data_IF_764973086997
#
_entry.id   IF_764973086997
#
_cell.length_a   1.000
_cell.length_b   1.000
_cell.length_c   1.000
_cell.angle_alpha   90.00
_cell.angle_beta   90.00
_cell.angle_gamma   90.00
#
_symmetry.space_group_name_H-M   'P 1'
#
loop_
_entity.id
_entity.type
_entity.pdbx_description
1 polymer ?
#
# COMPACT_ATOMS: atom_id res chain seq x y z
N UNK A 1 -24.48 -0.83 7.43
CA UNK A 1 -23.95 -1.49 6.40
C UNK A 1 -23.99 -3.14 7.53
N UNK A 2 -24.03 -4.08 7.32
CA UNK A 2 -23.62 -5.50 8.65
C UNK A 2 -22.68 -6.08 7.82
N UNK A 3 -22.30 -6.20 6.56
CA UNK A 3 -21.30 -7.36 5.97
C UNK A 3 -20.99 -5.88 4.57
N UNK A 4 -19.57 -6.50 4.46
CA UNK A 4 -18.62 -5.41 3.74
C UNK A 4 -18.69 -6.35 2.23
N UNK A 5 -19.44 -5.82 1.00
CA UNK A 5 -19.28 -7.03 0.21
C UNK A 5 -19.96 -7.38 -0.20
N UNK A 6 -20.10 -8.94 -1.58
CA UNK A 6 -20.54 -9.91 -0.99
C UNK A 6 -20.11 -11.37 -1.19
N UNK A 7 -18.77 -11.17 -1.28
CA UNK A 7 -17.92 -12.30 -1.09
C UNK A 7 -17.42 -12.64 0.37
N UNK A 8 -16.72 -14.25 0.12
CA UNK A 8 -16.95 -14.56 1.62
C UNK A 8 -15.59 -14.32 1.95
N UNK A 9 -14.54 -13.70 1.62
CA UNK A 9 -13.76 -12.83 2.08
C UNK A 9 -13.94 -11.79 2.04
N UNK A 10 -13.30 -10.77 3.37
CA UNK A 10 -13.74 -9.27 3.37
C UNK A 10 -12.35 -9.29 4.38
N UNK A 11 -12.40 -7.32 4.15
CA UNK A 11 -11.06 -7.05 4.79
C UNK A 11 -11.92 -6.34 6.38
N UNK A 12 -10.90 -6.07 7.23
CA UNK A 12 -11.70 -5.93 8.86
C UNK A 12 -10.69 -4.63 9.67
N UNK A 13 -11.27 -3.87 10.09
CA UNK A 13 -10.34 -2.86 10.92
C UNK A 13 -11.20 -3.31 12.10
N UNK A 14 -10.02 -3.54 12.84
CA UNK A 14 -10.41 -3.95 14.75
C UNK A 14 -9.06 -2.95 15.36
N UNK A 15 -9.72 -2.20 16.05
CA UNK A 15 -9.10 -1.32 16.76
C UNK A 15 -8.84 -1.45 18.61
N UNK A 16 -8.34 -0.49 19.38
CA UNK A 16 -8.30 -0.49 20.81
C UNK A 16 -9.42 0.61 20.98
N UNK A 17 -10.49 0.52 21.68
CA UNK A 17 -10.78 1.80 21.85
C UNK A 17 -10.40 2.41 23.05
N UNK A 18 -9.96 1.82 23.97
CA UNK A 18 -9.23 2.73 24.85
C UNK A 18 -7.83 3.58 24.43
N UNK A 19 -6.93 3.90 23.21
CA UNK A 19 -5.76 4.12 22.38
C UNK A 19 -6.50 4.94 21.58
N UNK A 20 -7.81 4.99 20.71
CA UNK A 20 -7.85 5.71 19.89
C UNK A 20 -9.40 5.69 19.77
N UNK A 21 -10.03 6.63 19.51
CA UNK A 21 -11.36 6.95 19.01
C UNK A 21 -11.44 7.18 17.39
N UNK A 22 -12.61 6.77 16.56
CA UNK A 22 -13.00 6.98 15.08
C UNK A 22 -13.45 8.59 14.89
N UNK A 23 -12.33 8.95 13.68
CA UNK A 23 -13.04 10.56 13.53
C UNK A 23 -13.80 10.66 12.20
N UNK A 24 -15.03 10.45 12.52
CA UNK A 24 -16.41 10.33 11.61
C UNK A 24 -16.89 9.35 11.25
N UNK A 25 -17.49 9.04 10.47
CA UNK A 25 -18.22 7.46 9.61
C UNK A 25 -17.27 6.53 8.91
N UNK A 26 -17.15 5.49 9.23
CA UNK A 26 -16.43 4.85 7.99
C UNK A 26 -16.53 4.97 6.21
N UNK A 27 -16.20 5.56 5.50
CA UNK A 27 -16.68 5.40 3.76
C UNK A 27 -16.12 3.81 3.15
N UNK A 28 -16.67 3.63 2.72
CA UNK A 28 -16.96 1.98 1.51
C UNK A 28 -16.60 2.45 0.55
N UNK A 29 -15.34 1.74 -0.35
CA UNK A 29 -15.32 1.70 -1.94
C UNK A 29 -15.47 0.18 -2.69
N UNK A 30 -16.10 0.39 -3.15
CA UNK A 30 -16.65 -0.60 -4.61
C UNK A 30 -16.40 -0.49 -5.71
N UNK A 31 -15.23 -1.44 -6.29
CA UNK A 31 -15.29 -0.89 -7.83
C UNK A 31 -15.62 -1.22 -8.69
N UNK A 32 -16.55 -2.34 -8.21
CA UNK A 32 -18.10 -3.03 -9.05
C UNK A 32 -17.46 -3.94 -9.75
N UNK A 33 -16.48 -4.53 -9.68
CA UNK A 33 -15.66 -5.63 -10.55
C UNK A 33 -15.47 -6.57 -9.88
N UNK A 34 -16.20 -6.90 -8.80
CA UNK A 34 -16.03 -7.93 -7.92
C UNK A 34 -14.96 -9.34 -8.10
N UNK A 35 -13.66 -8.54 -8.54
CA UNK A 35 -12.62 -8.98 -8.48
C UNK A 35 -11.68 -8.73 -7.54
N UNK A 36 -11.74 -7.24 -6.84
CA UNK A 36 -11.45 -7.24 -5.30
C UNK A 36 -12.25 -7.02 -4.27
N UNK A 37 -11.25 -7.24 -3.46
CA UNK A 37 -12.77 -7.03 -1.95
C UNK A 37 -13.03 -5.95 -1.90
N UNK A 38 -13.84 -5.31 -1.47
CA UNK A 38 -14.68 -4.23 -1.12
C UNK A 38 -13.49 -4.18 -0.11
N UNK A 39 -13.23 -2.38 -0.37
CA UNK A 39 -12.07 -1.71 1.21
C UNK A 39 -13.23 -0.56 1.79
N UNK A 40 -12.71 -0.28 2.84
CA UNK A 40 -13.26 1.04 3.52
C UNK A 40 -11.98 1.87 4.19
N UNK A 41 -12.56 2.94 4.04
CA UNK A 41 -11.29 3.69 5.15
C UNK A 41 -12.34 4.09 6.46
N UNK A 42 -11.57 4.48 7.61
CA UNK A 42 -12.04 4.82 8.79
C UNK A 42 -10.81 5.88 9.22
N UNK A 43 -11.00 6.90 9.56
CA UNK A 43 -10.24 7.82 10.22
C UNK A 43 -10.14 7.88 11.76
N UNK A 44 -8.94 8.00 12.30
CA UNK A 44 -8.89 7.72 14.10
C UNK A 44 -8.07 8.67 14.95
N UNK A 45 -8.22 8.57 15.63
CA UNK A 45 -7.36 9.88 16.59
C UNK A 45 -6.81 9.30 17.42
N UNK A 46 -5.64 9.59 18.37
CA UNK A 46 -5.35 8.84 20.00
C UNK A 46 -6.45 10.00 20.90
N UNK A 47 -6.92 9.44 21.93
CA UNK A 47 -7.43 9.62 23.18
C UNK A 47 -6.62 10.85 23.45
N UNK A 48 -5.10 10.86 23.81
CA UNK A 48 -4.40 11.58 24.05
C UNK A 48 -4.27 13.14 23.35
N UNK A 49 -5.31 12.91 22.06
CA UNK A 49 -4.77 13.92 21.43
C UNK A 49 -3.82 13.71 20.30
N UNK A 50 -3.58 14.44 19.18
CA UNK A 50 -2.44 14.28 17.96
C UNK A 50 -3.03 14.50 16.79
N UNK A 51 -2.13 14.11 15.79
CA UNK A 51 -2.87 13.92 14.29
C UNK A 51 -3.84 12.48 13.95
N UNK A 52 -4.77 13.04 13.35
CA UNK A 52 -5.59 12.18 12.46
C UNK A 52 -4.87 11.28 11.62
N UNK A 53 -4.90 9.90 11.25
CA UNK A 53 -4.21 9.30 10.94
C UNK A 53 -5.86 8.24 9.89
N UNK A 54 -5.71 7.92 9.02
CA UNK A 54 -6.78 7.04 8.17
C UNK A 54 -6.01 5.65 7.71
N UNK A 55 -7.33 4.26 8.01
CA UNK A 55 -6.44 3.14 7.75
C UNK A 55 -7.35 2.78 6.27
N UNK A 56 -6.86 1.94 5.61
CA UNK A 56 -7.40 1.25 4.32
C UNK A 56 -6.80 0.50 4.06
N UNK A 57 -7.76 -0.90 4.50
CA UNK A 57 -7.16 -2.34 4.56
C UNK A 57 -7.81 -3.09 3.31
N UNK A 58 -7.20 -3.35 2.38
CA UNK A 58 -6.57 -3.74 0.76
C UNK A 58 -6.82 -5.50 0.98
N UNK A 59 -7.41 -5.87 0.14
CA UNK A 59 -7.54 -7.35 -0.76
C UNK A 59 -7.49 -7.02 -1.76
N UNK A 60 -6.88 -7.39 -2.80
CA UNK A 60 -6.68 -7.00 -4.65
C UNK A 60 -6.84 -8.48 -4.91
N UNK A 61 -7.47 -8.60 -6.27
CA UNK A 61 -7.73 -9.57 -6.86
C UNK A 61 -6.52 -10.96 -6.89
N UNK A 62 -6.31 -12.07 -6.24
CA UNK A 62 -5.23 -13.28 -6.19
C UNK A 62 -4.46 -13.55 -7.91
N UNK A 63 -3.15 -13.69 -7.26
CA UNK A 63 -2.55 -14.32 -8.66
C UNK A 63 -2.59 -15.73 -9.25
N UNK A 64 -3.68 -16.77 -8.15
CA UNK A 64 -3.26 -17.89 -8.05
C UNK A 64 -4.67 -18.60 -9.14
N UNK A 65 -4.96 -17.86 -9.92
CA UNK A 65 -5.57 -18.11 -11.39
C UNK A 65 -5.47 -17.41 -12.53
N UNK A 66 -6.04 -17.63 -13.86
CA UNK A 66 -5.60 -16.95 -15.15
C UNK A 66 -6.51 -16.63 -15.48
N UNK A 67 -6.96 -15.75 -16.80
CA UNK A 67 -8.09 -16.13 -17.65
C UNK A 67 -8.09 -16.92 -18.58
N UNK A 68 -8.98 -17.67 -18.94
CA UNK A 68 -9.10 -18.55 -20.28
C UNK A 68 -8.29 -18.11 -21.38
N UNK A 69 -8.84 -16.90 -21.88
CA UNK A 69 -8.50 -15.92 -22.80
C UNK A 69 -6.84 -15.30 -22.80
N UNK A 70 -5.90 -16.62 -23.33
CA UNK A 70 -4.62 -15.88 -22.97
C UNK A 70 -4.21 -14.94 -23.89
N UNK A 71 -4.64 -13.98 -24.69
CA UNK A 71 -4.86 -13.13 -25.03
C UNK A 71 -5.01 -11.36 -24.42
N UNK A 72 -5.76 -12.09 -23.29
CA UNK A 72 -5.95 -11.01 -22.04
C UNK A 72 -4.87 -10.35 -21.64
N UNK A 73 -5.01 -9.09 -21.28
CA UNK A 73 -3.97 -7.99 -20.52
C UNK A 73 -3.84 -9.01 -19.09
N UNK A 74 -4.62 -9.56 -18.52
CA UNK A 74 -4.98 -10.15 -17.10
C UNK A 74 -4.10 -11.74 -17.30
N UNK A 75 -4.40 -12.32 -18.48
CA UNK A 75 -3.31 -13.11 -18.97
C UNK A 75 -2.03 -13.44 -18.43
N UNK A 76 -1.14 -14.08 -18.22
CA UNK A 76 0.20 -14.36 -17.38
C UNK A 76 0.98 -13.77 -19.06
N UNK A 77 1.99 -12.92 -18.63
CA UNK A 77 2.85 -11.87 -20.00
C UNK A 77 4.16 -12.64 -19.32
N UNK A 78 4.60 -13.80 -18.59
CA UNK A 78 5.58 -14.17 -18.57
C UNK A 78 6.81 -13.00 -18.21
N UNK A 79 6.54 -11.99 -17.66
CA UNK A 79 6.94 -10.61 -17.11
C UNK A 79 7.41 -10.81 -15.35
N UNK A 80 6.95 -11.92 -14.86
CA UNK A 80 7.20 -12.15 -13.33
C UNK A 80 6.08 -11.55 -12.65
N UNK A 81 5.20 -10.51 -13.20
CA UNK A 81 4.22 -9.98 -12.76
C UNK A 81 2.66 -11.06 -12.74
N UNK A 82 2.35 -12.56 -13.10
CA UNK A 82 1.64 -13.22 -13.27
C UNK A 82 0.18 -12.50 -13.37
N UNK A 83 -0.53 -13.50 -13.24
CA UNK A 83 -1.88 -13.21 -14.47
C UNK A 83 -2.57 -11.89 -12.83
N UNK A 84 -3.79 -11.12 -13.61
CA UNK A 84 -4.59 -10.24 -13.10
C UNK A 84 -3.70 -8.90 -12.46
N UNK A 85 -2.69 -8.81 -12.90
CA UNK A 85 -1.94 -7.38 -13.16
C UNK A 85 -2.51 -6.55 -13.47
N UNK A 86 -3.34 -6.20 -14.82
CA UNK A 86 -3.43 -5.17 -15.29
C UNK A 86 -4.62 -4.78 -14.30
N UNK A 87 -5.79 -5.75 -13.58
CA UNK A 87 -6.33 -5.78 -13.38
C UNK A 87 -6.12 -4.84 -11.71
N UNK A 88 -4.88 -5.53 -10.86
CA UNK A 88 -4.74 -5.05 -9.82
C UNK A 88 -4.00 -3.37 -10.20
N UNK A 89 -3.52 -3.43 -11.14
CA UNK A 89 -2.91 -2.07 -11.46
C UNK A 89 -4.10 -1.16 -11.84
N UNK A 90 -5.02 -1.42 -12.71
CA UNK A 90 -6.42 -0.23 -12.70
C UNK A 90 -7.10 -0.14 -11.12
N UNK A 91 -7.36 -1.04 -10.08
CA UNK A 91 -7.75 -1.19 -9.40
C UNK A 91 -6.88 -0.23 -7.87
N UNK A 92 -5.58 -0.24 -8.17
CA UNK A 92 -4.75 0.74 -7.34
C UNK A 92 -4.91 2.12 -7.80
N UNK A 93 -5.03 2.21 -9.67
CA UNK A 93 -5.51 3.36 -10.09
C UNK A 93 -6.65 4.27 -9.69
N UNK A 94 -7.73 3.34 -9.33
CA UNK A 94 -8.91 3.99 -8.97
C UNK A 94 -9.09 3.98 -7.59
N UNK A 95 -8.47 2.96 -6.71
CA UNK A 95 -8.39 3.64 -5.21
C UNK A 95 -7.62 5.10 -4.80
N UNK A 96 -6.65 5.07 -5.33
CA UNK A 96 -6.44 6.42 -5.12
C UNK A 96 -6.54 7.60 -6.05
N UNK A 97 -7.18 7.50 -7.14
CA UNK A 97 -8.71 8.89 -7.23
C UNK A 97 -9.74 8.77 -6.72
N UNK A 98 -10.02 7.52 -5.84
CA UNK A 98 -11.28 7.78 -4.42
C UNK A 98 -10.74 8.49 -3.44
N UNK A 99 -9.18 7.59 -2.73
CA UNK A 99 -8.75 8.24 -2.00
C UNK A 99 -8.12 9.88 -2.06
N UNK A 100 -7.85 10.60 -3.45
CA UNK A 100 -7.76 11.78 -3.46
C UNK A 100 -9.23 12.63 -3.33
N UNK A 101 -10.78 12.41 -3.47
CA UNK A 101 -11.68 12.98 -2.59
C UNK A 101 -11.43 13.04 -1.09
N UNK A 102 -10.99 12.46 -0.77
CA UNK A 102 -10.91 12.69 0.80
C UNK A 102 -12.17 12.18 1.74
N UNK A 103 -12.09 10.84 1.29
CA UNK A 103 -13.64 10.02 1.54
C UNK A 103 -14.09 10.70 2.87
N UNK A 104 -13.16 10.07 3.92
CA UNK A 104 -13.43 10.56 5.24
C UNK A 104 -13.77 12.31 5.79
N UNK A 105 -13.77 12.96 4.80
CA UNK A 105 -13.94 14.45 5.04
C UNK A 105 -13.11 14.76 6.32
N UNK A 106 -11.80 14.65 6.20
CA UNK A 106 -11.31 15.20 7.97
C UNK A 106 -10.19 15.85 6.97
N UNK A 107 -9.54 16.93 7.41
CA UNK A 107 -8.35 17.65 7.35
C UNK A 107 -7.01 16.68 7.85
N UNK A 108 -5.85 16.71 6.74
CA UNK A 108 -4.66 16.19 6.79
C UNK A 108 -4.99 14.59 7.35
N UNK A 109 -5.66 13.42 6.34
CA UNK A 109 -6.05 12.63 6.80
C UNK A 109 -5.29 11.21 7.37
N UNK A 110 -3.70 11.57 6.62
CA UNK A 110 -2.43 11.11 6.63
C UNK A 110 -2.54 9.03 6.79
N UNK A 111 -3.15 8.98 5.61
CA UNK A 111 -3.55 7.79 4.48
C UNK A 111 -2.49 6.92 4.95
N UNK A 112 -3.01 5.52 5.57
CA UNK A 112 -1.85 4.21 5.60
C UNK A 112 -3.15 3.23 4.91
N UNK A 113 -2.36 2.84 3.72
CA UNK A 113 -3.21 1.27 3.14
C UNK A 113 -2.16 0.30 3.64
N UNK A 114 -3.11 -0.82 4.34
CA UNK A 114 -2.73 -1.99 4.45
C UNK A 114 -3.21 -3.35 4.11
N UNK A 115 -2.74 -4.77 3.63
CA UNK A 115 -2.86 -5.45 3.49
C UNK A 115 -2.59 -6.57 2.44
N UNK A 116 -2.89 -7.40 1.78
CA UNK A 116 -2.58 -8.24 0.93
C UNK A 116 -2.93 -7.54 -0.47
N UNK A 117 -1.79 -7.08 -1.25
CA UNK A 117 -1.66 -6.21 -2.80
C UNK A 117 -1.85 -7.10 -3.92
N UNK A 118 -1.88 -8.53 -3.16
CA UNK A 118 -1.56 -9.93 -4.34
C UNK A 118 0.00 -9.23 -5.23
N UNK A 119 0.68 -8.62 -5.12
CA UNK A 119 1.68 -8.12 -5.87
C UNK A 119 2.84 -7.47 -4.74
N UNK A 120 4.20 -8.22 -5.81
CA UNK A 120 5.21 -7.89 -5.15
C UNK A 120 5.90 -6.54 -5.04
N UNK A 121 6.77 -6.00 -4.54
CA UNK A 121 7.01 -4.65 -4.21
C UNK A 121 7.48 -3.95 -5.70
N UNK A 122 7.80 -4.84 -6.82
CA UNK A 122 8.62 -4.00 -7.63
C UNK A 122 7.53 -4.18 -8.91
N UNK A 123 6.50 -4.90 -9.15
CA UNK A 123 5.22 -4.86 -9.74
C UNK A 123 4.75 -3.93 -10.54
N UNK A 124 3.68 -3.45 -11.03
CA UNK A 124 2.90 -1.94 -11.67
C UNK A 124 2.17 -1.47 -10.32
N UNK A 125 1.59 -2.56 -9.95
CA UNK A 125 0.33 -2.23 -8.77
C UNK A 125 1.00 -1.33 -7.61
N UNK A 126 2.48 -1.48 -7.40
CA UNK A 126 2.77 -1.34 -5.77
C UNK A 126 3.56 -0.04 -6.94
N UNK A 127 4.57 0.25 -7.86
CA UNK A 127 5.21 0.85 -8.61
C UNK A 127 4.34 2.33 -8.63
N UNK A 128 3.07 2.01 -8.75
CA UNK A 128 1.58 2.93 -9.43
C UNK A 128 1.83 3.59 -8.21
N UNK A 129 1.50 2.69 -6.83
CA UNK A 129 1.97 4.00 -5.81
C UNK A 129 2.82 4.97 -5.27
N UNK A 130 4.39 4.06 -5.63
CA UNK A 130 5.22 5.13 -5.71
C UNK A 130 5.62 6.19 -6.80
N UNK A 131 4.91 5.70 -7.61
CA UNK A 131 4.72 6.92 -8.88
C UNK A 131 3.78 8.58 -8.21
N UNK A 132 3.22 7.93 -7.86
CA UNK A 132 2.06 9.14 -6.85
C UNK A 132 2.55 9.41 -5.87
N UNK A 133 3.98 8.95 -5.66
CA UNK A 133 4.30 10.03 -4.33
C UNK A 133 3.94 9.29 -3.18
N UNK A 134 3.36 7.87 -3.04
CA UNK A 134 3.47 7.01 -1.45
C UNK A 134 4.68 6.21 -1.92
N UNK A 135 4.72 6.30 -0.03
CA UNK A 135 6.09 5.10 0.74
C UNK A 135 5.42 4.06 0.82
N UNK A 136 6.28 3.01 0.21
CA UNK A 136 6.13 1.57 0.54
C UNK A 136 7.33 0.84 1.68
N UNK A 137 6.15 1.31 2.51
CA UNK A 137 7.10 1.44 3.87
C UNK A 137 7.75 -0.33 4.57
N UNK A 138 7.66 -1.28 3.66
CA UNK A 138 8.13 -2.24 4.41
C UNK A 138 9.31 -2.45 3.58
N UNK A 139 9.47 -2.29 2.38
CA UNK A 139 10.48 -2.31 1.44
C UNK A 139 11.47 -0.65 1.22
N UNK A 140 11.24 -0.01 1.99
CA UNK A 140 12.20 1.55 2.42
C UNK A 140 13.37 0.89 3.07
N UNK A 141 14.38 1.53 2.94
CA UNK A 141 15.85 1.20 3.41
C UNK A 141 15.87 1.81 4.91
N UNK A 142 15.42 3.13 4.92
CA UNK A 142 15.52 3.95 6.20
C UNK A 142 14.39 2.84 7.54
N UNK A 143 13.23 3.54 7.19
CA UNK A 143 12.13 2.65 8.05
C UNK A 143 11.72 1.56 8.14
N UNK A 144 12.14 0.83 6.93
CA UNK A 144 11.79 -0.90 6.45
C UNK A 144 13.31 -2.01 6.97
N UNK A 145 12.80 -2.43 6.14
CA UNK A 145 13.45 -3.93 6.08
C UNK A 145 14.10 -3.92 4.42
N UNK A 146 13.88 -2.99 3.64
CA UNK A 146 14.74 -2.60 2.13
C UNK A 146 14.53 -3.94 1.66
N UNK A 147 15.70 -4.30 0.83
CA UNK A 147 15.79 -5.58 0.27
C UNK A 147 15.35 -7.01 0.56
N UNK A 148 15.54 -6.93 2.04
CA UNK A 148 15.64 -8.29 2.24
C UNK A 148 13.87 -8.47 2.98
N UNK A 149 12.83 -7.55 2.78
CA UNK A 149 11.31 -7.34 3.38
C UNK A 149 10.87 -8.50 2.41
N UNK A 150 10.27 -9.67 3.11
CA UNK A 150 9.46 -11.08 2.49
C UNK A 150 7.82 -10.63 3.92
N UNK A 151 6.63 -11.39 2.76
CA UNK A 151 6.04 -11.80 4.09
C UNK A 151 4.95 -12.82 3.46
N UNK A 152 5.36 -13.75 2.42
CA UNK A 152 5.05 -14.25 1.58
C UNK A 152 6.02 -15.11 1.09
N UNK A 153 6.24 -16.63 1.20
CA UNK A 153 6.54 -17.62 0.78
C UNK A 153 6.21 -18.17 -0.73
N UNK A 154 6.22 -18.12 -1.86
CA UNK A 154 5.81 -19.20 -2.97
C UNK A 154 6.56 -20.23 -3.09
N UNK A 155 6.08 -21.08 -2.49
CA UNK A 155 6.47 -22.60 -2.35
C UNK A 155 7.59 -23.89 -3.50
N UNK A 156 8.45 -24.09 -3.92
CA UNK A 156 8.87 -24.90 -4.72
C UNK A 156 7.74 -25.03 -5.81
N UNK A 157 8.26 -24.54 -6.55
CA UNK A 157 7.11 -24.25 -8.41
C UNK A 157 6.34 -22.93 -8.44
N UNK A 158 7.01 -21.65 -7.77
CA UNK A 158 6.76 -20.49 -8.15
C UNK A 158 7.10 -19.95 -9.46
N UNK A 159 8.01 -20.87 -10.17
CA UNK A 159 8.32 -20.54 -11.94
C UNK A 159 8.54 -21.73 -12.36
N UNK A 160 8.96 -21.60 -13.71
CA UNK A 160 8.80 -22.88 -14.68
C UNK A 160 9.70 -24.32 -14.37
N UNK A 161 10.56 -23.69 -13.38
CA UNK A 161 12.12 -24.20 -13.02
C UNK A 161 11.73 -24.97 -12.22
N UNK A 162 10.69 -25.03 -11.15
CA UNK A 162 10.75 -25.46 -9.95
C UNK A 162 11.04 -24.86 -8.50
N UNK A 163 11.65 -23.21 -9.06
CA UNK A 163 12.14 -22.64 -8.03
C UNK A 163 10.95 -21.67 -6.72
N UNK A 164 11.66 -22.00 -5.91
CA UNK A 164 10.60 -21.10 -4.85
C UNK A 164 11.04 -19.80 -4.64
N UNK A 165 10.16 -18.72 -4.12
CA UNK A 165 10.64 -17.40 -4.27
C UNK A 165 10.19 -16.86 -2.86
N UNK A 166 10.82 -15.97 -1.81
CA UNK A 166 10.32 -14.84 -0.41
C UNK A 166 10.24 -13.09 -1.25
N UNK A 167 9.05 -12.75 -0.99
CA UNK A 167 8.71 -11.50 -1.13
C UNK A 167 7.35 -11.17 -0.27
N UNK A 168 7.17 -10.18 -0.46
CA UNK A 168 6.08 -9.22 0.25
C UNK A 168 4.49 -9.00 -0.74
N UNK A 169 3.70 -9.39 -0.52
CA UNK A 169 2.55 -9.45 -1.20
C UNK A 169 1.61 -8.60 -0.14
N UNK A 170 2.02 -8.76 1.08
CA UNK A 170 1.46 -7.08 1.94
C UNK A 170 2.20 -6.16 1.99
N UNK A 171 1.62 -5.31 2.26
CA UNK A 171 2.33 -3.97 2.28
C UNK A 171 1.55 -2.79 3.29
N UNK A 172 2.22 -1.91 3.80
CA UNK A 172 2.13 -0.74 4.82
C UNK A 172 2.26 0.08 3.53
N UNK A 173 1.79 1.06 2.86
CA UNK A 173 1.63 2.45 2.12
C UNK A 173 1.26 3.62 2.64
N UNK A 174 2.15 4.26 2.88
CA UNK A 174 1.78 5.49 3.83
C UNK A 174 1.94 6.88 2.58
N UNK A 175 0.86 7.66 2.94
CA UNK A 175 0.92 8.95 1.85
C UNK A 175 2.54 9.33 2.50
N UNK A 176 2.62 11.10 1.77
CA UNK A 176 3.85 11.61 1.72
C UNK A 176 3.52 12.40 2.95
N UNK A 177 2.45 12.46 3.81
CA UNK A 177 2.24 13.25 4.83
C UNK A 177 2.24 12.12 6.06
N UNK A 178 1.91 10.79 6.16
CA UNK A 178 2.05 10.20 7.26
C UNK A 178 3.76 9.64 7.41
N UNK A 179 4.41 8.95 6.20
CA UNK A 179 5.43 8.82 5.78
C UNK A 179 6.54 9.24 7.03
N UNK A 180 6.69 10.91 6.98
CA UNK A 180 7.68 11.23 8.38
C UNK A 180 7.04 11.00 9.64
N UNK A 181 5.82 10.62 9.79
CA UNK A 181 5.75 9.67 11.29
C UNK A 181 5.95 8.38 11.29
N UNK A 182 6.14 7.42 10.55
CA UNK A 182 6.46 6.54 10.17
C UNK A 182 7.73 6.30 11.04
N UNK A 183 8.24 5.97 12.18
CA UNK A 183 9.55 5.15 13.03
C UNK A 183 10.07 4.03 12.38
N UNK A 184 9.09 2.57 12.35
CA UNK A 184 9.41 2.02 11.77
C UNK A 184 8.31 1.06 10.83
N UNK A 185 8.60 0.10 9.83
CA UNK A 185 7.82 -1.15 9.15
C UNK A 185 8.59 -2.09 9.18
N UNK A 186 7.93 -3.26 9.65
CA UNK A 186 8.97 -4.73 9.96
C UNK A 186 7.56 -6.09 9.37
N UNK A 187 7.86 -6.97 8.88
CA UNK A 187 7.28 -8.43 9.18
C UNK A 187 8.26 -9.00 10.16
N UNK A 188 6.78 -9.48 11.17
CA UNK A 188 6.86 -10.18 12.28
C UNK A 188 6.98 -11.63 11.68
N UNK A 189 7.51 -11.93 11.16
CA UNK A 189 7.87 -13.73 11.17
C UNK A 189 7.35 -14.66 12.35
N UNK A 190 6.03 -15.41 12.12
CA UNK A 190 6.10 -16.33 12.89
C UNK A 190 6.39 -17.66 12.51
N UNK A 191 5.67 -17.81 11.58
CA UNK A 191 5.58 -19.38 11.34
C UNK A 191 4.69 -19.31 9.68
N UNK A 192 4.91 -18.53 8.90
CA UNK A 192 4.28 -18.23 7.55
C UNK A 192 5.50 -18.91 6.38
N UNK A 193 6.86 -19.58 7.07
CA UNK A 193 7.69 -20.30 6.44
C UNK A 193 7.60 -22.21 6.63
N UNK A 194 6.67 -22.42 7.75
CA UNK A 194 6.39 -23.36 7.59
C UNK A 194 5.80 -24.58 6.70
N UNK A 195 5.83 -25.44 6.49
CA UNK A 195 5.65 -26.52 5.21
C UNK A 195 4.36 -26.01 4.82
N UNK A 196 3.40 -25.98 3.81
CA UNK A 196 1.69 -25.65 4.09
C UNK A 196 0.93 -27.42 4.40
N UNK A 197 1.89 -27.98 3.99
CA UNK A 197 1.53 -29.27 4.60
C UNK A 197 1.09 -29.79 5.90
N UNK A 198 1.61 -28.83 7.09
CA UNK A 198 1.12 -28.61 8.40
C UNK A 198 0.49 -27.27 8.49
N UNK A 199 -0.31 -26.49 7.12
CA UNK A 199 -1.37 -25.39 7.67
C UNK A 199 -2.68 -26.47 7.99
N UNK A 200 -3.62 -25.47 8.82
CA UNK A 200 -5.10 -26.08 9.26
C UNK A 200 -6.06 -26.26 7.82
N UNK A 201 -5.71 -25.67 6.67
CA UNK A 201 -6.83 -26.12 5.48
C UNK A 201 -6.40 -28.25 5.09
N UNK A 202 -7.13 -28.62 4.66
CA UNK A 202 -7.39 -29.91 4.31
C UNK A 202 -7.24 -30.32 2.63
N UNK A 203 -7.24 -29.00 2.01
CA UNK A 203 -7.35 -28.64 0.35
C UNK A 203 -6.50 -29.50 0.03
N UNK A 204 -6.41 -30.16 -0.95
CA UNK A 204 -5.41 -30.36 -1.63
C UNK A 204 -4.53 -31.93 -0.45
N UNK A 205 -4.73 -31.91 0.31
CA UNK A 205 -4.23 -33.43 1.24
C UNK A 205 -4.92 -34.75 0.45
N UNK A 206 -4.28 -34.85 0.70
CA UNK A 206 -4.56 -36.92 0.95
C UNK A 206 -5.23 -37.12 2.61
N UNK A 207 -6.41 -38.34 2.43
CA UNK A 207 -6.07 -39.04 4.11
C UNK A 207 -5.35 -38.87 5.13
N UNK A 208 -4.08 -39.82 4.65
CA UNK A 208 -3.19 -40.42 5.03
C UNK A 208 -2.46 -38.73 5.10
N UNK A 209 -2.21 -37.68 4.69
CA UNK A 209 -1.43 -36.71 4.85
C UNK A 209 -2.32 -36.13 5.74
N UNK A 210 -3.51 -35.81 5.94
CA UNK A 210 -4.38 -35.19 6.95
C UNK A 210 -4.13 -36.10 8.11
N UNK A 211 -4.17 -37.07 8.46
CA UNK A 211 -3.69 -37.81 9.26
C UNK A 211 -2.68 -37.86 10.50
N UNK A 212 -1.68 -37.53 9.16
CA UNK A 212 0.06 -37.15 9.83
C UNK A 212 0.30 -36.02 10.00
N UNK A 213 -0.31 -34.97 9.43
CA UNK A 213 0.25 -33.54 9.22
C UNK A 213 -0.88 -32.58 9.74
N UNK A 214 -2.06 -32.41 10.00
CA UNK A 214 -3.16 -31.60 10.22
C UNK A 214 -2.83 -31.76 11.92
N UNK A 215 -3.23 -30.38 12.39
CA UNK A 215 -3.09 -29.77 13.46
C UNK A 215 -4.18 -28.62 13.34
N UNK A 216 -4.47 -28.36 14.35
CA UNK A 216 -4.99 -27.36 15.32
C UNK A 216 -4.44 -26.46 16.01
N UNK A 217 -3.39 -26.24 15.91
CA UNK A 217 -2.68 -25.42 16.80
C UNK A 217 -2.06 -24.29 16.35
N UNK A 218 -1.23 -23.62 16.67
CA UNK A 218 -1.13 -22.10 16.83
C UNK A 218 0.26 -22.43 15.44
N UNK A 219 1.07 -23.65 14.87
CA UNK A 219 1.67 -23.47 13.46
C UNK A 219 0.95 -23.32 12.44
N UNK A 220 1.72 -22.52 11.72
CA UNK A 220 1.04 -22.24 10.12
C UNK A 220 -0.53 -21.86 10.42
N UNK A 221 -0.64 -20.95 10.97
CA UNK A 221 -1.54 -20.58 11.23
C UNK A 221 -2.26 -19.14 10.10
N UNK A 222 -1.03 -18.73 9.46
CA UNK A 222 -1.33 -18.23 8.09
C UNK A 222 -0.42 -18.45 6.93
N UNK A 223 -0.68 -17.96 5.74
CA UNK A 223 0.79 -18.24 5.15
C UNK A 223 1.50 -16.87 4.76
N UNK A 224 0.82 -16.05 5.15
CA UNK A 224 1.34 -14.36 5.34
C UNK A 224 1.69 -14.45 6.29
N UNK A 225 2.71 -13.69 7.11
CA UNK A 225 3.53 -12.81 8.08
C UNK A 225 2.92 -11.53 8.10
N UNK A 226 2.48 -11.43 9.25
CA UNK A 226 1.87 -10.17 9.42
C UNK A 226 2.91 -8.61 9.64
N UNK A 227 2.05 -7.56 9.33
CA UNK A 227 3.28 -6.19 8.79
C UNK A 227 2.71 -5.28 10.24
N UNK A 228 4.03 -5.16 10.59
CA UNK A 228 3.61 -3.96 12.04
C UNK A 228 4.57 -2.73 11.57
N UNK A 229 3.56 -1.35 12.10
CA UNK A 229 3.85 -0.09 11.33
C UNK A 229 4.04 0.62 12.65
N UNK A 230 5.27 1.01 12.89
CA UNK A 230 5.11 2.22 14.31
C UNK A 230 5.29 3.78 13.86
N UNK A 231 3.89 4.24 14.41
CA UNK A 231 4.20 5.97 13.75
C UNK A 231 4.16 6.55 15.78
N UNK A 232 4.87 7.66 15.02
CA UNK A 232 4.75 8.95 16.10
C UNK A 232 3.67 10.14 15.38
N UNK A 233 2.39 9.77 15.96
CA UNK A 233 1.32 10.90 15.81
C UNK A 233 0.97 12.10 16.42
N UNK A 234 2.24 12.90 17.25
CA UNK A 234 1.99 13.46 18.41
C UNK A 234 1.93 14.87 17.56
N UNK A 235 1.16 15.94 18.49
CA UNK A 235 1.14 17.22 17.61
C UNK A 235 3.15 18.04 17.74
N UNK A 236 3.91 17.65 16.82
CA UNK A 236 5.38 18.68 17.55
C UNK A 236 4.82 19.69 16.90
N UNK A 237 4.60 20.54 18.04
CA UNK A 237 4.22 21.99 17.64
C UNK A 237 6.11 22.09 17.15
N UNK A 238 6.58 22.20 16.64
CA UNK A 238 7.42 23.35 15.59
C UNK A 238 7.59 24.42 16.51
N UNK A 239 8.34 24.44 17.67
CA UNK A 239 9.08 25.10 18.35
C UNK A 239 9.35 26.08 17.37
N UNK A 240 8.99 27.54 16.50
CA UNK A 240 9.40 28.45 16.02
C UNK A 240 10.00 29.18 17.14
N UNK A 241 10.78 29.69 17.70
CA UNK A 241 10.95 30.52 18.68
C UNK A 241 10.56 31.78 17.71
N UNK A 242 9.66 32.55 19.16
CA UNK A 242 9.10 33.96 18.41
C UNK A 242 9.98 34.73 18.26
N UNK A 243 10.41 35.11 16.99
CA UNK A 243 10.96 36.06 16.74
C UNK A 243 10.26 37.37 17.00
N UNK A 244 9.76 38.14 18.39
CA UNK A 244 9.48 39.17 18.71
C UNK A 244 10.24 40.17 17.54
N UNK A 245 9.72 41.29 17.58
CA UNK A 245 9.50 41.99 17.13
C UNK A 245 11.27 42.87 16.54
N UNK A 246 11.86 42.95 15.37
CA UNK A 246 12.20 44.67 14.87
C UNK A 246 11.67 45.15 13.61
N UNK A 247 10.94 45.90 14.34
CA UNK A 247 10.48 47.44 13.88
C UNK A 247 11.18 48.15 12.58
N UNK A 248 11.37 48.52 11.12
CA UNK A 248 12.75 48.90 10.69
C UNK A 248 12.02 48.84 8.95
N UNK A 249 11.28 50.00 8.61
CA UNK A 249 11.68 50.28 7.28
C UNK A 249 11.73 49.94 5.79
N UNK A 250 10.94 50.54 5.32
CA UNK A 250 10.66 51.02 3.99
C UNK A 250 11.11 50.75 3.11
N UNK A 251 11.22 49.50 1.91
CA UNK A 251 11.81 49.97 0.56
C UNK A 251 10.86 48.64 -0.07
N UNK A 252 10.50 48.53 -1.33
CA UNK A 252 10.04 49.58 -2.50
C UNK A 252 10.99 48.74 -4.26
N UNK A 253 9.52 48.32 -4.40
CA UNK A 253 10.35 48.23 -5.74
C UNK A 253 11.02 46.68 -6.41
N UNK A 254 11.01 46.70 -7.77
CA UNK A 254 11.29 44.94 -8.29
C UNK A 254 10.77 44.01 -7.97
N UNK A 255 9.59 43.38 -8.06
CA UNK A 255 9.55 41.70 -8.35
C UNK A 255 8.34 42.10 -9.40
N UNK A 256 7.90 43.02 -10.42
CA UNK A 256 6.87 42.14 -10.57
C UNK A 256 7.53 42.53 -12.52
N UNK A 257 6.17 41.66 -13.38
CA UNK A 257 6.88 41.51 -14.92
C UNK A 257 7.96 40.45 -15.28
N UNK A 258 7.76 39.01 -15.54
CA UNK A 258 7.83 38.64 -16.93
C UNK A 258 7.68 37.26 -16.96
N UNK A 259 6.04 37.46 -17.29
CA UNK A 259 5.36 36.16 -17.83
C UNK A 259 4.49 36.52 -18.86
N UNK A 260 4.55 36.37 -20.46
CA UNK A 260 3.90 36.57 -21.04
C UNK A 260 4.53 36.62 -22.51
N UNK A 261 4.20 35.75 -23.90
CA UNK A 261 4.79 36.05 -25.35
C UNK A 261 5.71 35.15 -25.96
N UNK A 262 5.17 33.79 -26.09
CA UNK A 262 4.90 33.27 -27.81
C UNK A 262 6.00 33.84 -28.68
N UNK A 263 5.91 31.68 -28.84
CA UNK A 263 6.39 31.67 -30.38
C UNK A 263 6.40 32.47 -31.43
N UNK A 264 7.42 32.93 -32.34
CA UNK A 264 7.82 32.37 -34.14
C UNK A 264 8.59 32.48 -34.38
N UNK A 265 9.28 31.39 -35.08
CA UNK A 265 10.19 30.74 -36.62
C UNK A 265 10.75 32.39 -36.91
N UNK A 266 12.03 31.92 -37.38
CA UNK A 266 12.76 31.87 -38.84
C UNK A 266 13.91 32.19 -39.32
N UNK A 267 14.79 31.50 -39.27
CA UNK A 267 16.05 31.32 -40.02
C UNK A 267 16.85 32.97 -40.18
N UNK A 268 18.09 32.67 -39.56
CA UNK A 268 18.93 32.97 -41.14
C UNK A 268 20.59 32.57 -40.32
N UNK A 269 21.34 31.87 -40.49
CA UNK A 269 23.40 32.14 -41.34
C UNK A 269 24.01 31.59 -40.40
N UNK A 270 24.19 30.31 -40.74
CA UNK A 270 25.75 29.73 -40.70
C UNK A 270 26.79 30.91 -40.65
N UNK A 271 27.77 30.36 -40.09
CA UNK A 271 29.60 30.11 -40.16
C UNK A 271 29.93 29.42 -39.50
N UNK A 272 30.09 28.27 -39.42
CA UNK A 272 31.98 27.83 -39.59
C UNK A 272 32.45 28.46 -38.75
N UNK A 273 33.46 27.76 -38.11
CA UNK A 273 34.82 27.46 -38.33
C UNK A 273 35.31 26.22 -37.34
N UNK A 274 36.29 25.53 -37.89
CA UNK A 274 37.12 24.08 -38.28
C UNK A 274 36.43 23.20 -36.61
#
# INVERSE_FOLDING_TARGET
MTKLGTDAIAVAIIYNSKRVKTVGEPTVYDDQTQKNRVTMAQSFQSLSGGKIFTIIPNHLKSKGSCPDDKTSLDADQGDGQGCWNATRLTAVQKLMQWIATNPTKVNNPNYLLVGDMNSYAKEDPILAFEKANYKVLLNDEKIGQGKAAYSYIFGVASDTNGNGGSGNLDHAIADANLYPRVKRAFAWHINADEPTALDYNEEYKTQEQITAFYSDNAFRSSDHDPVIVDMDLNENVANTPDSTEISGGSMGVWSIFALAGLVLVSTLRRRKLS
#
